data_IF_449472117031
#
_entry.id   IF_449472117031
#
_cell.length_a   1.000
_cell.length_b   1.000
_cell.length_c   1.000
_cell.angle_alpha   90.00
_cell.angle_beta   90.00
_cell.angle_gamma   90.00
#
_symmetry.space_group_name_H-M   'P 1'
#
loop_
_entity.id
_entity.type
_entity.pdbx_description
1 polymer ?
#
# COMPACT_ATOMS: atom_id res chain seq x y z
N UNK A 1 29.05 26.44 -11.69
CA UNK A 1 27.69 26.12 -11.20
C UNK A 1 27.84 24.95 -9.94
N UNK A 2 26.57 25.36 -9.09
CA UNK A 2 27.24 24.34 -8.18
C UNK A 2 25.95 23.65 -8.26
N UNK A 3 25.89 22.61 -8.34
CA UNK A 3 24.36 21.90 -8.59
C UNK A 3 23.84 21.77 -6.67
N UNK A 4 22.90 22.39 -6.53
CA UNK A 4 22.27 22.34 -5.36
C UNK A 4 21.88 20.77 -5.15
N UNK A 5 22.74 20.38 -4.15
CA UNK A 5 22.35 18.93 -3.93
C UNK A 5 20.67 18.88 -3.42
N UNK A 6 19.60 18.43 -4.44
CA UNK A 6 17.87 18.44 -3.94
C UNK A 6 17.71 17.92 -2.55
N UNK A 7 17.66 18.29 -1.49
CA UNK A 7 17.54 17.70 0.06
C UNK A 7 16.02 16.94 -0.43
N UNK A 8 16.63 15.58 0.06
CA UNK A 8 15.53 14.72 -0.11
C UNK A 8 14.48 15.15 1.36
N UNK A 9 13.25 15.63 0.74
CA UNK A 9 12.22 15.99 2.00
C UNK A 9 12.40 14.27 2.30
N UNK A 10 12.07 14.52 3.64
CA UNK A 10 12.13 12.95 4.64
C UNK A 10 10.35 12.64 4.17
N UNK A 11 10.35 11.35 4.67
CA UNK A 11 8.93 10.60 4.57
C UNK A 11 7.55 11.79 5.43
N UNK A 12 6.61 11.48 5.07
CA UNK A 12 5.87 12.61 6.63
C UNK A 12 5.94 11.79 7.75
N UNK A 13 6.40 10.74 8.09
CA UNK A 13 6.06 9.91 8.83
C UNK A 13 8.10 9.94 9.93
N UNK A 14 8.44 10.48 9.65
CA UNK A 14 10.13 10.22 9.86
C UNK A 14 10.32 11.74 10.34
N UNK A 15 8.79 12.75 10.00
CA UNK A 15 9.47 14.26 10.51
C UNK A 15 8.96 14.60 11.68
N UNK A 16 10.00 15.36 12.18
CA UNK A 16 9.97 15.64 13.76
C UNK A 16 7.86 15.90 14.07
N UNK A 17 7.83 16.20 15.13
CA UNK A 17 6.62 16.69 15.06
C UNK A 17 6.35 18.23 15.51
N UNK A 18 6.34 19.44 14.59
CA UNK A 18 6.24 20.50 14.47
C UNK A 18 5.03 21.58 15.06
N UNK A 19 5.04 22.22 15.99
CA UNK A 19 3.82 22.27 16.27
C UNK A 19 3.52 22.83 14.96
N UNK A 20 1.90 23.65 15.14
CA UNK A 20 1.44 24.50 13.66
C UNK A 20 1.47 25.70 14.03
N UNK A 21 2.07 26.48 15.11
CA UNK A 21 2.85 27.94 15.31
C UNK A 21 3.76 28.27 14.79
N UNK A 22 4.55 26.84 14.54
CA UNK A 22 6.02 27.18 13.69
C UNK A 22 6.06 27.09 12.27
N UNK A 23 4.82 26.46 12.04
CA UNK A 23 4.80 26.42 10.41
C UNK A 23 4.98 27.36 9.55
N UNK A 24 5.61 27.24 8.57
CA UNK A 24 5.11 28.04 6.78
C UNK A 24 4.00 28.01 6.58
N UNK A 25 3.21 29.20 5.94
CA UNK A 25 1.74 29.20 4.99
C UNK A 25 1.65 27.78 4.77
N UNK A 26 2.83 27.73 3.62
CA UNK A 26 2.86 26.75 2.64
C UNK A 26 2.90 25.28 3.21
N UNK A 27 3.42 25.06 4.51
CA UNK A 27 3.72 23.75 4.96
C UNK A 27 2.83 23.47 5.66
N UNK A 28 2.20 24.78 6.37
CA UNK A 28 0.32 24.20 6.63
C UNK A 28 -0.81 23.52 5.38
N UNK A 29 -0.48 24.77 4.67
CA UNK A 29 -1.46 24.32 3.11
C UNK A 29 -1.09 22.56 2.99
N UNK A 30 0.29 22.20 2.59
CA UNK A 30 0.72 20.58 2.52
C UNK A 30 0.38 19.72 3.46
N UNK A 31 -0.47 20.10 4.70
CA UNK A 31 -0.07 19.16 5.79
C UNK A 31 -1.67 18.96 6.02
N UNK A 32 -2.49 20.27 5.56
CA UNK A 32 -3.69 20.08 5.88
C UNK A 32 -4.73 19.49 4.38
N UNK A 33 -3.65 19.36 3.45
CA UNK A 33 -4.24 18.49 2.25
C UNK A 33 -3.96 16.74 2.44
N UNK A 34 -2.55 17.17 2.78
CA UNK A 34 -2.28 15.29 2.98
C UNK A 34 -3.25 15.24 4.29
N UNK A 35 -3.17 15.53 5.66
CA UNK A 35 -4.77 15.25 6.59
C UNK A 35 -6.34 14.99 5.64
N UNK A 36 -6.39 15.77 4.76
CA UNK A 36 -8.11 15.95 4.52
C UNK A 36 -7.53 14.31 3.56
N UNK A 37 -6.97 14.33 2.84
CA UNK A 37 -6.86 13.00 1.82
C UNK A 37 -6.31 11.65 2.68
N UNK A 38 -5.93 11.62 3.58
CA UNK A 38 -5.62 10.88 4.60
C UNK A 38 -7.49 10.43 5.19
N UNK A 39 -7.97 11.25 5.88
CA UNK A 39 -9.25 11.34 6.34
C UNK A 39 -10.46 11.19 5.46
N UNK A 40 -10.43 11.24 3.86
CA UNK A 40 -11.22 10.21 3.06
C UNK A 40 -10.71 9.08 3.07
N UNK A 41 -9.73 8.32 3.51
CA UNK A 41 -9.81 6.87 2.94
C UNK A 41 -9.78 6.27 4.38
N UNK A 42 -10.45 6.96 5.41
CA UNK A 42 -11.05 6.13 6.76
C UNK A 42 -12.84 6.01 6.27
N UNK A 43 -13.05 4.79 7.26
CA UNK A 43 -14.31 4.67 7.37
C UNK A 43 -14.88 5.54 7.90
N UNK A 44 -16.70 5.64 7.41
CA UNK A 44 -17.22 6.15 7.94
C UNK A 44 -17.52 6.04 9.41
N UNK A 45 -17.17 4.95 10.23
CA UNK A 45 -17.32 4.19 11.48
C UNK A 45 -15.84 4.96 12.29
N UNK A 46 -14.88 5.11 11.56
CA UNK A 46 -13.47 5.23 12.16
C UNK A 46 -13.62 7.41 12.09
N UNK A 47 -14.10 7.43 11.02
CA UNK A 47 -14.36 9.10 11.24
C UNK A 47 -15.23 9.45 12.21
N UNK A 48 -16.25 8.47 12.45
CA UNK A 48 -17.50 8.95 13.65
C UNK A 48 -16.62 8.73 14.98
N UNK A 49 -16.00 7.73 15.34
CA UNK A 49 -15.17 7.69 16.60
C UNK A 49 -14.03 8.98 16.85
N UNK A 50 -13.31 8.81 16.05
CA UNK A 50 -12.26 9.87 16.11
C UNK A 50 -12.98 11.14 16.33
N UNK A 51 -14.10 11.50 15.91
CA UNK A 51 -14.85 13.23 15.85
C UNK A 51 -14.56 13.08 17.28
N UNK A 52 -15.01 12.41 18.08
CA UNK A 52 -15.78 12.26 19.29
C UNK A 52 -14.91 11.85 20.20
N UNK A 53 -13.20 11.63 20.37
CA UNK A 53 -12.54 11.89 20.79
C UNK A 53 -12.56 13.09 22.01
N UNK A 54 -12.67 13.42 23.18
CA UNK A 54 -12.82 14.42 23.99
C UNK A 54 -14.49 13.99 24.74
N UNK A 55 -15.24 13.52 24.11
CA UNK A 55 -16.99 13.63 24.73
C UNK A 55 -16.95 12.60 25.95
N UNK A 56 -17.88 12.89 26.37
CA UNK A 56 -18.74 11.90 27.04
C UNK A 56 -18.93 10.42 26.77
N UNK A 57 -18.83 9.61 26.92
CA UNK A 57 -19.33 8.42 26.33
C UNK A 57 -19.61 7.23 27.67
N UNK A 58 -20.37 6.57 27.43
CA UNK A 58 -20.75 4.89 28.25
C UNK A 58 -20.32 4.10 27.10
N UNK A 59 -19.82 2.91 27.61
CA UNK A 59 -19.59 1.89 26.77
C UNK A 59 -19.72 0.92 27.84
N UNK A 60 -20.79 -0.39 26.92
CA UNK A 60 -21.08 -1.35 27.48
C UNK A 60 -20.32 -2.90 27.20
N UNK A 61 -19.64 -3.46 28.15
CA UNK A 61 -19.16 -5.04 27.39
C UNK A 61 -20.13 -6.16 27.04
N UNK A 62 -19.97 -6.86 26.55
CA UNK A 62 -20.73 -8.44 26.56
C UNK A 62 -20.79 -8.95 27.74
N UNK A 63 -20.14 -8.91 28.76
CA UNK A 63 -20.42 -9.06 29.99
C UNK A 63 -21.31 -8.74 30.75
N UNK A 64 -22.30 -7.26 30.14
CA UNK A 64 -23.30 -6.65 31.00
C UNK A 64 -22.55 -5.40 31.42
N UNK A 65 -21.25 -5.24 31.94
CA UNK A 65 -20.95 -4.13 32.69
C UNK A 65 -20.90 -3.21 31.80
N UNK A 66 -20.54 -1.84 32.38
CA UNK A 66 -21.42 -0.29 31.97
C UNK A 66 -20.06 0.32 32.19
N UNK A 67 -18.96 1.57 31.82
CA UNK A 67 -18.44 2.14 32.11
C UNK A 67 -18.56 3.09 31.67
N UNK A 68 -18.18 4.44 32.45
CA UNK A 68 -19.19 5.73 32.01
C UNK A 68 -17.41 6.66 31.97
N UNK A 69 -17.38 7.37 31.10
CA UNK A 69 -16.37 8.39 31.28
C UNK A 69 -15.84 9.62 30.19
N UNK A 70 -14.47 9.76 29.60
CA UNK A 70 -14.47 10.33 28.20
C UNK A 70 -13.62 9.97 27.22
N UNK A 71 -14.20 10.17 26.18
CA UNK A 71 -13.33 8.98 25.37
C UNK A 71 -12.15 9.47 25.21
N UNK A 72 -10.68 9.28 25.41
CA UNK A 72 -9.80 9.40 25.82
C UNK A 72 -8.85 9.33 24.42
N UNK A 73 -9.04 7.55 23.44
CA UNK A 73 -8.38 8.15 22.45
C UNK A 73 -8.58 6.76 21.36
N UNK A 74 -8.58 6.43 20.56
CA UNK A 74 -9.02 5.32 19.21
C UNK A 74 -8.32 4.60 19.07
N UNK A 75 -7.78 3.21 18.99
CA UNK A 75 -7.17 2.41 18.42
C UNK A 75 -7.16 1.52 17.39
N UNK A 76 -6.22 1.80 16.53
CA UNK A 76 -7.51 0.72 15.14
C UNK A 76 -6.02 -0.20 14.81
N UNK A 77 -6.70 -1.14 14.10
CA UNK A 77 -5.76 -1.98 13.86
C UNK A 77 -5.87 -2.74 11.91
N UNK A 78 -5.22 -2.88 11.46
CA UNK A 78 -5.26 -3.37 10.18
C UNK A 78 -5.83 -4.38 10.10
N UNK A 79 -7.07 -4.99 9.58
CA UNK A 79 -7.14 -6.23 9.62
C UNK A 79 -6.95 -6.69 8.28
N UNK A 80 -6.87 -6.56 7.12
CA UNK A 80 -6.71 -6.41 5.73
C UNK A 80 -6.21 -5.83 4.93
N UNK A 81 -5.10 -5.95 4.01
CA UNK A 81 -4.79 -4.89 3.51
C UNK A 81 -4.78 -5.55 1.40
N UNK A 82 -5.42 -4.51 0.76
CA UNK A 82 -5.81 -5.00 -0.53
C UNK A 82 -4.70 -4.36 -1.42
N UNK A 83 -4.16 -5.34 -2.33
CA UNK A 83 -3.15 -5.06 -3.09
C UNK A 83 -3.62 -5.35 -4.70
N UNK A 84 -3.26 -4.27 -5.41
CA UNK A 84 -3.27 -4.06 -6.65
C UNK A 84 -2.23 -4.62 -7.09
N UNK A 85 -2.46 -6.15 -8.09
CA UNK A 85 -1.58 -6.64 -8.67
C UNK A 85 -2.04 -6.84 -10.33
N UNK A 86 -0.85 -6.59 -11.26
CA UNK A 86 -1.29 -6.85 -12.70
C UNK A 86 -0.71 -8.13 -13.05
N UNK A 87 -1.71 -8.91 -13.52
CA UNK A 87 -1.10 -10.17 -14.12
C UNK A 87 -1.27 -10.38 -15.41
N UNK A 88 0.16 -10.73 -16.35
CA UNK A 88 0.13 -11.08 -17.86
C UNK A 88 -0.61 -12.67 -17.55
N UNK A 89 -1.81 -12.25 -18.68
CA UNK A 89 -2.83 -13.62 -18.84
C UNK A 89 -2.50 -13.89 -20.56
N UNK A 90 -2.32 -15.20 -21.06
CA UNK A 90 -2.36 -15.24 -22.76
C UNK A 90 -3.98 -15.64 -22.68
N UNK A 91 -4.02 -14.65 -23.92
CA UNK A 91 -5.64 -14.67 -23.95
C UNK A 91 -5.10 -15.59 -25.48
N UNK A 92 -5.80 -16.80 -25.28
CA UNK A 92 -5.85 -17.96 -26.58
C UNK A 92 -6.77 -17.40 -27.84
N UNK A 93 -7.65 -16.66 -28.02
CA UNK A 93 -8.52 -16.17 -28.34
C UNK A 93 -7.73 -14.86 -29.53
N UNK A 94 -6.99 -14.15 -29.45
CA UNK A 94 -6.50 -12.92 -29.72
C UNK A 94 -4.96 -13.34 -29.60
N UNK A 95 -4.36 -14.54 -29.23
CA UNK A 95 -2.53 -15.32 -29.15
C UNK A 95 -2.05 -13.94 -29.03
N UNK A 96 -2.33 -13.18 -27.82
CA UNK A 96 -1.95 -11.62 -27.07
C UNK A 96 -1.81 -12.01 -25.99
N UNK A 97 -0.83 -11.08 -25.48
CA UNK A 97 0.08 -10.78 -23.85
C UNK A 97 -1.28 -9.75 -23.35
N UNK A 98 -2.47 -9.98 -22.65
CA UNK A 98 -3.03 -9.41 -21.65
C UNK A 98 -2.98 -9.45 -20.48
N UNK A 99 -3.07 -7.94 -19.86
CA UNK A 99 -2.27 -7.55 -18.67
C UNK A 99 -4.04 -7.40 -17.47
N UNK A 100 -4.03 -8.30 -17.06
CA UNK A 100 -5.40 -8.42 -15.76
C UNK A 100 -5.41 -7.47 -14.70
N UNK A 101 -5.68 -6.54 -14.52
CA UNK A 101 -5.75 -5.40 -13.36
C UNK A 101 -6.89 -6.74 -11.99
N UNK A 102 -6.23 -6.98 -10.86
CA UNK A 102 -6.80 -7.61 -9.85
C UNK A 102 -6.46 -6.90 -8.61
N UNK A 103 -7.77 -6.76 -7.78
CA UNK A 103 -7.27 -6.30 -6.32
C UNK A 103 -7.47 -7.91 -5.82
N UNK A 104 -6.32 -7.83 -4.66
CA UNK A 104 -5.98 -8.91 -3.91
C UNK A 104 -6.36 -8.77 -2.52
N UNK A 105 -7.25 -8.99 -1.55
CA UNK A 105 -7.42 -9.06 -0.20
C UNK A 105 -6.73 -9.85 0.37
N UNK A 106 -5.45 -9.31 1.43
CA UNK A 106 -4.63 -10.47 2.57
C UNK A 106 -5.19 -9.81 3.85
N UNK A 107 -5.49 -10.52 4.63
CA UNK A 107 -5.59 -10.61 6.20
C UNK A 107 -4.04 -10.26 6.57
N UNK A 108 -3.91 -9.37 7.49
CA UNK A 108 -2.62 -8.54 8.11
C UNK A 108 -2.10 -9.90 8.91
N UNK A 109 -2.66 -11.01 9.51
CA UNK A 109 -2.62 -12.00 10.44
C UNK A 109 -1.92 -13.08 9.30
N UNK A 110 -1.89 -13.30 8.48
CA UNK A 110 -1.20 -14.30 7.47
C UNK A 110 -0.20 -13.72 6.60
N UNK A 111 0.04 -12.40 6.84
CA UNK A 111 1.25 -11.73 6.50
C UNK A 111 2.77 -11.99 7.13
N UNK A 112 3.69 -12.68 6.24
CA UNK A 112 4.70 -12.96 6.93
C UNK A 112 5.97 -11.53 7.41
N UNK A 113 5.89 -10.48 6.05
CA UNK A 113 6.87 -9.34 5.61
C UNK A 113 6.35 -8.61 4.97
N UNK A 114 6.42 -7.12 5.56
CA UNK A 114 6.11 -5.77 4.34
C UNK A 114 7.34 -5.23 3.69
N UNK A 115 7.60 -5.01 2.75
CA UNK A 115 8.43 -4.44 2.08
C UNK A 115 8.07 -3.50 1.10
N UNK A 116 8.14 -2.44 0.83
CA UNK A 116 7.94 -0.94 0.12
C UNK A 116 9.10 -1.36 -1.07
N UNK A 117 8.81 -1.42 -2.26
CA UNK A 117 9.76 -2.17 -3.69
C UNK A 117 9.08 -0.31 -4.40
N UNK A 118 10.11 0.27 -4.57
CA UNK A 118 10.32 1.43 -5.42
C UNK A 118 10.05 1.66 -6.73
N UNK A 119 11.01 0.23 -7.42
CA UNK A 119 11.07 0.17 -8.59
C UNK A 119 11.23 -1.53 -8.93
N UNK A 120 10.41 -2.23 -9.82
CA UNK A 120 10.14 -3.67 -10.04
C UNK A 120 11.52 -3.97 -10.72
N UNK A 121 12.85 -4.39 -9.88
CA UNK A 121 14.20 -4.63 -10.81
C UNK A 121 13.10 -6.27 -11.13
N UNK A 122 13.40 -6.44 -12.27
CA UNK A 122 13.01 -7.38 -13.25
C UNK A 122 14.28 -8.08 -12.88
N UNK A 123 14.03 -9.29 -12.05
CA UNK A 123 15.10 -10.42 -12.29
C UNK A 123 14.20 -11.49 -12.63
N UNK A 124 13.99 -10.86 -14.29
CA UNK A 124 13.93 -12.11 -15.36
C UNK A 124 14.90 -13.37 -14.99
N UNK A 125 14.98 -13.81 -14.11
CA UNK A 125 16.18 -15.26 -14.30
C UNK A 125 14.78 -16.08 -15.31
N UNK A 126 15.28 -16.79 -16.48
CA UNK A 126 14.78 -17.96 -17.12
C UNK A 126 14.74 -19.27 -16.35
N UNK A 127 14.30 -19.49 -15.60
CA UNK A 127 14.43 -21.24 -15.16
C UNK A 127 14.54 -22.05 -16.39
N UNK A 128 15.71 -22.29 -16.99
CA UNK A 128 15.92 -23.30 -17.69
C UNK A 128 15.91 -24.22 -16.54
N UNK A 129 14.74 -24.86 -16.93
CA UNK A 129 14.80 -26.24 -16.39
C UNK A 129 15.08 -27.03 -17.88
N UNK A 130 16.69 -27.18 -16.95
CA UNK A 130 17.18 -28.64 -18.18
C UNK A 130 16.62 -29.11 -17.22
N UNK A 131 15.26 -29.98 -18.38
CA UNK A 131 15.15 -31.42 -18.17
C UNK A 131 15.35 -32.09 -19.12
N UNK A 132 16.35 -33.07 -19.91
CA UNK A 132 16.71 -33.10 -21.01
C UNK A 132 15.48 -33.51 -21.93
N UNK A 133 15.85 -33.15 -23.16
CA UNK A 133 15.58 -34.05 -24.13
C UNK A 133 16.45 -33.62 -25.40
N UNK A 134 17.43 -34.83 -26.09
CA UNK A 134 18.56 -34.08 -27.22
C UNK A 134 18.42 -33.25 -28.52
N UNK A 135 19.44 -32.72 -28.09
CA UNK A 135 19.87 -32.33 -29.32
C UNK A 135 19.83 -33.10 -30.45
N UNK A 136 18.87 -32.94 -31.43
CA UNK A 136 18.80 -33.57 -32.89
C UNK A 136 18.05 -32.27 -33.82
N UNK A 137 19.16 -32.38 -34.82
CA UNK A 137 18.99 -31.58 -36.11
C UNK A 137 18.29 -30.06 -36.38
N UNK A 138 19.70 -29.17 -35.97
CA UNK A 138 19.31 -28.17 -37.04
C UNK A 138 19.62 -28.51 -38.85
N UNK A 139 19.27 -28.02 -39.46
CA UNK A 139 19.30 -27.96 -41.15
C UNK A 139 19.13 -29.15 -41.76
N UNK A 140 17.27 -28.83 -42.15
CA UNK A 140 17.14 -29.35 -43.39
C UNK A 140 16.91 -28.12 -44.41
N UNK A 141 17.50 -28.08 -45.70
CA UNK A 141 17.79 -27.19 -46.49
C UNK A 141 16.35 -26.85 -47.00
N UNK A 142 16.03 -25.23 -47.85
CA UNK A 142 15.01 -25.17 -48.54
C UNK A 142 16.07 -24.34 -49.87
N UNK A 143 16.17 -25.04 -50.27
CA UNK A 143 16.51 -24.14 -51.88
C UNK A 143 14.84 -24.59 -52.58
N UNK A 144 14.73 -23.36 -52.97
CA UNK A 144 14.01 -23.52 -54.47
C UNK A 144 13.98 -21.83 -54.74
#
# INVERSE_FOLDING_TARGET
MTEEAGTQKLPFYERPYTPIDRMTEEERAEELNLWRNLFTWLDPEVMYYLSRVGELCRVSTRSGQTYFGTLGACKYEPLQIVLRVEDRQFDWSTQLAVYEIKDVSVKVSDVINYQFINERNEVLEPQNNNDGAGVESALEEIEF
#
